data_IF_798035531029
#
_entry.id   IF_798035531029
#
_cell.length_a   1.000
_cell.length_b   1.000
_cell.length_c   1.000
_cell.angle_alpha   90.00
_cell.angle_beta   90.00
_cell.angle_gamma   90.00
#
_symmetry.space_group_name_H-M   'P 1'
#
loop_
_entity.id
_entity.type
_entity.pdbx_description
1 polymer ?
#
# COMPACT_ATOMS: atom_id res chain seq x y z
N UNK A 1 -36.88 6.41 -13.08
CA UNK A 1 -36.62 5.12 -12.35
C UNK A 1 -35.16 4.84 -13.07
N UNK A 2 -34.15 4.98 -13.08
CA UNK A 2 -32.91 4.33 -13.64
C UNK A 2 -32.79 2.96 -13.03
N UNK A 3 -33.09 2.04 -14.17
CA UNK A 3 -32.89 0.92 -13.23
C UNK A 3 -31.00 0.99 -13.90
N UNK A 4 -30.10 0.35 -12.76
CA UNK A 4 -28.77 0.16 -12.50
C UNK A 4 -28.66 -1.06 -13.38
N UNK A 5 -27.99 -0.62 -14.55
CA UNK A 5 -27.18 -2.16 -14.85
C UNK A 5 -26.92 -3.05 -14.64
N UNK A 6 -27.00 -4.47 -14.62
CA UNK A 6 -26.92 -5.98 -13.33
C UNK A 6 -24.62 -5.47 -13.77
N UNK A 7 -24.63 -5.71 -12.28
CA UNK A 7 -23.79 -5.43 -12.12
C UNK A 7 -22.21 -6.58 -12.83
N UNK A 8 -21.78 -6.71 -13.96
CA UNK A 8 -21.35 -7.42 -14.70
C UNK A 8 -20.19 -8.28 -13.48
N UNK A 9 -20.09 -9.25 -13.20
CA UNK A 9 -19.24 -10.08 -12.73
C UNK A 9 -17.80 -11.07 -13.13
N UNK A 10 -17.76 -9.69 -13.96
CA UNK A 10 -16.18 -9.51 -14.59
C UNK A 10 -15.54 -9.09 -13.62
N UNK A 11 -15.40 -8.55 -12.97
CA UNK A 11 -15.05 -7.32 -12.00
C UNK A 11 -14.03 -8.26 -10.43
N UNK A 12 -15.49 -9.21 -10.41
CA UNK A 12 -15.40 -9.93 -9.17
C UNK A 12 -13.96 -10.56 -8.95
N UNK A 13 -12.76 -10.17 -7.99
CA UNK A 13 -11.91 -10.71 -7.40
C UNK A 13 -11.79 -11.77 -6.39
N UNK A 14 -12.64 -11.26 -5.25
CA UNK A 14 -12.90 -12.24 -4.61
C UNK A 14 -13.99 -11.99 -3.22
N UNK A 15 -14.77 -13.23 -2.79
CA UNK A 15 -15.55 -12.74 -1.68
C UNK A 15 -15.41 -13.44 -0.54
N UNK A 16 -15.76 -13.06 0.51
CA UNK A 16 -15.66 -13.70 2.12
C UNK A 16 -17.18 -12.64 2.89
N UNK A 17 -18.17 -13.86 2.71
CA UNK A 17 -19.23 -13.46 3.65
C UNK A 17 -20.40 -12.51 2.95
N UNK A 18 -20.14 -11.26 3.31
CA UNK A 18 -21.32 -10.09 2.35
C UNK A 18 -20.31 -9.02 2.38
N UNK A 19 -18.58 -9.74 2.06
CA UNK A 19 -17.73 -8.52 1.75
C UNK A 19 -17.22 -9.17 0.33
N UNK A 20 -17.53 -8.00 -0.82
CA UNK A 20 -16.77 -8.25 -1.60
C UNK A 20 -15.88 -7.59 -2.43
N UNK A 21 -14.62 -7.80 -2.98
CA UNK A 21 -13.60 -7.02 -3.84
C UNK A 21 -13.95 -7.44 -5.16
N UNK A 22 -13.64 -6.09 -5.77
CA UNK A 22 -13.51 -5.71 -7.31
C UNK A 22 -12.90 -4.52 -7.92
N UNK A 23 -12.38 -4.63 -8.91
CA UNK A 23 -11.54 -3.28 -9.67
C UNK A 23 -12.93 -2.45 -9.78
N UNK A 24 -12.43 -1.04 -10.23
CA UNK A 24 -13.31 -0.06 -10.13
C UNK A 24 -13.06 0.34 -11.54
N UNK A 25 -14.19 0.51 -12.23
CA UNK A 25 -14.29 0.76 -13.91
C UNK A 25 -14.93 1.95 -14.19
N UNK A 26 -15.89 2.46 -12.96
CA UNK A 26 -16.31 4.19 -13.13
C UNK A 26 -15.37 5.34 -12.80
N UNK A 27 -15.69 6.42 -12.91
CA UNK A 27 -15.40 7.69 -12.24
C UNK A 27 -16.23 7.66 -10.84
N UNK A 28 -17.07 7.45 -10.97
CA UNK A 28 -18.06 7.36 -9.95
C UNK A 28 -17.50 6.20 -8.77
N UNK A 29 -17.45 4.94 -8.94
CA UNK A 29 -16.21 4.05 -8.01
C UNK A 29 -15.20 4.43 -7.57
N UNK A 30 -14.33 5.01 -8.50
CA UNK A 30 -13.21 5.62 -8.28
C UNK A 30 -13.50 6.59 -7.10
N UNK A 31 -14.20 7.41 -7.20
CA UNK A 31 -14.76 8.35 -6.16
C UNK A 31 -15.49 8.00 -4.90
N UNK A 32 -15.60 6.66 -4.72
CA UNK A 32 -16.25 5.94 -3.54
C UNK A 32 -14.65 5.73 -2.87
N UNK A 33 -13.59 5.28 -3.70
CA UNK A 33 -12.44 5.01 -2.98
C UNK A 33 -11.92 6.16 -2.35
N UNK A 34 -11.73 7.37 -3.39
CA UNK A 34 -11.65 9.02 -2.66
C UNK A 34 -12.13 9.52 -1.91
N UNK A 35 -13.40 9.53 -1.24
CA UNK A 35 -14.28 9.47 -0.32
C UNK A 35 -13.77 8.85 0.72
N UNK A 36 -13.87 7.65 0.75
CA UNK A 36 -13.18 5.97 2.06
C UNK A 36 -12.25 6.95 2.28
N UNK A 37 -10.97 7.68 1.73
CA UNK A 37 -9.39 7.88 2.24
C UNK A 37 -9.70 9.07 2.50
N UNK A 38 -10.53 10.10 2.05
CA UNK A 38 -10.78 11.44 2.70
C UNK A 38 -11.10 11.03 4.02
N UNK A 39 -12.35 10.39 4.21
CA UNK A 39 -13.28 10.35 5.90
C UNK A 39 -11.52 9.93 6.93
N UNK A 40 -10.91 8.90 6.00
CA UNK A 40 -10.29 7.81 6.95
C UNK A 40 -8.77 9.05 7.33
N UNK A 41 -8.21 9.19 6.17
CA UNK A 41 -6.82 9.87 6.61
C UNK A 41 -7.51 11.25 6.87
N UNK A 42 -8.47 12.21 6.75
CA UNK A 42 -8.62 13.44 7.51
C UNK A 42 -9.09 12.83 8.79
N UNK A 43 -9.40 11.87 9.21
CA UNK A 43 -9.66 11.26 10.70
C UNK A 43 -8.17 10.88 11.43
N UNK A 44 -7.14 10.48 10.47
CA UNK A 44 -6.16 9.50 11.71
C UNK A 44 -5.05 10.28 11.12
N UNK A 45 -4.88 10.83 10.01
CA UNK A 45 -3.49 11.67 9.69
C UNK A 45 -3.28 13.16 9.73
N UNK A 46 -4.72 14.10 10.18
CA UNK A 46 -4.92 14.83 10.05
C UNK A 46 -4.54 15.78 8.39
N UNK A 47 -5.30 14.83 7.27
CA UNK A 47 -4.35 14.82 6.31
C UNK A 47 -6.09 15.54 5.62
N UNK A 48 -6.30 16.41 5.22
CA UNK A 48 -7.86 16.98 4.91
C UNK A 48 -6.67 17.84 3.35
N UNK A 49 -7.05 16.89 2.20
CA UNK A 49 -6.91 17.75 1.10
C UNK A 49 -8.12 18.87 1.08
N UNK A 50 -7.53 19.58 0.01
CA UNK A 50 -9.15 20.79 -0.53
C UNK A 50 -10.29 20.61 -0.66
N UNK A 51 -10.93 20.59 0.46
CA UNK A 51 -12.48 21.51 0.63
C UNK A 51 -13.62 20.45 -0.01
N UNK A 52 -13.42 19.62 -1.13
CA UNK A 52 -14.25 18.81 -1.90
C UNK A 52 -15.01 17.15 -1.53
N UNK A 53 -14.50 16.93 0.14
CA UNK A 53 -14.69 15.51 0.31
C UNK A 53 -14.12 14.34 -0.40
N UNK A 54 -12.91 14.90 -1.17
CA UNK A 54 -12.01 13.56 -1.97
C UNK A 54 -10.65 13.91 -1.35
N UNK A 55 -9.70 12.48 -1.43
CA UNK A 55 -8.60 12.40 -1.54
C UNK A 55 -7.81 11.93 -2.64
N UNK A 56 -7.49 12.97 -3.66
CA UNK A 56 -7.45 13.05 -4.63
C UNK A 56 -6.02 13.45 -5.14
N UNK A 57 -5.38 12.86 -6.21
CA UNK A 57 -4.01 13.88 -6.52
C UNK A 57 -3.87 12.90 -8.18
N UNK A 58 -2.61 13.69 -8.07
CA UNK A 58 -2.49 13.71 -9.89
C UNK A 58 -1.84 11.87 -10.26
N UNK A 59 -2.08 11.14 -9.04
CA UNK A 59 -1.69 9.59 -10.03
C UNK A 59 -2.99 8.58 -9.56
N UNK A 60 -4.34 9.69 -9.55
CA UNK A 60 -5.26 8.80 -9.40
C UNK A 60 -5.76 8.30 -10.52
N UNK A 61 -5.53 9.29 -11.90
CA UNK A 61 -5.75 8.38 -12.91
C UNK A 61 -5.01 7.53 -14.14
N UNK A 62 -3.91 7.05 -13.24
CA UNK A 62 -2.81 6.46 -13.67
C UNK A 62 -2.92 4.81 -12.81
N UNK A 63 -3.76 5.01 -11.61
CA UNK A 63 -3.88 3.80 -11.24
C UNK A 63 -4.74 3.11 -11.41
N UNK A 64 -5.29 1.88 -10.91
CA UNK A 64 -6.47 1.12 -10.97
C UNK A 64 -6.56 0.97 -9.50
N UNK A 65 -8.16 0.96 -8.84
CA UNK A 65 -8.81 1.65 -7.38
C UNK A 65 -9.00 0.06 -7.36
N UNK A 66 -8.68 -1.15 -6.50
CA UNK A 66 -9.46 -2.02 -5.43
C UNK A 66 -10.48 -1.73 -4.20
N UNK A 67 -11.71 -1.50 -4.75
CA UNK A 67 -12.94 -1.68 -3.35
C UNK A 67 -13.46 -2.80 -3.34
N UNK A 68 -13.37 -2.88 -1.66
CA UNK A 68 -14.08 -3.65 -0.84
C UNK A 68 -15.72 -3.01 -0.42
N UNK A 69 -16.85 -3.89 -1.00
CA UNK A 69 -18.07 -3.43 -0.89
C UNK A 69 -18.27 -4.40 0.07
N UNK A 70 -19.39 -3.86 1.10
CA UNK A 70 -20.29 -4.70 1.81
C UNK A 70 -21.60 -4.06 1.40
N UNK A 71 -21.70 -5.50 0.69
CA UNK A 71 -23.29 -6.17 0.22
C UNK A 71 -23.93 -5.68 0.70
N UNK A 72 -24.82 -5.58 2.11
CA UNK A 72 -26.21 -5.18 2.59
C UNK A 72 -25.85 -3.97 2.76
N UNK A 73 -25.13 -3.08 3.38
CA UNK A 73 -25.55 -1.76 2.85
C UNK A 73 -24.63 -0.97 1.26
N UNK A 74 -24.30 -1.80 0.80
CA UNK A 74 -23.79 -1.21 -0.48
C UNK A 74 -22.46 -0.45 -0.29
N UNK A 75 -22.33 -0.33 0.77
CA UNK A 75 -20.85 1.12 1.01
C UNK A 75 -19.42 0.37 0.92
N UNK A 76 -18.79 1.32 0.29
CA UNK A 76 -17.61 0.89 -0.06
C UNK A 76 -16.52 1.46 1.28
N UNK A 77 -16.18 0.03 1.80
CA UNK A 77 -15.66 -0.22 3.26
C UNK A 77 -14.20 -0.61 3.47
N UNK A 78 -13.19 -0.57 2.22
CA UNK A 78 -11.67 -0.81 2.28
C UNK A 78 -11.70 -0.04 0.44
N UNK A 79 -10.31 0.01 0.51
CA UNK A 79 -9.50 0.35 -0.67
C UNK A 79 -8.28 0.43 -0.84
N UNK A 80 -7.13 0.08 -2.14
CA UNK A 80 -6.08 -0.38 -2.52
C UNK A 80 -6.08 1.03 -3.64
N UNK A 81 -5.28 1.68 -4.01
CA UNK A 81 -4.83 1.63 -5.68
C UNK A 81 -3.62 0.77 -5.67
N UNK A 82 -3.07 0.38 -7.30
CA UNK A 82 -2.71 -0.45 -7.49
C UNK A 82 -2.00 -0.19 -8.97
N UNK A 83 -0.63 0.05 -9.43
CA UNK A 83 -0.31 0.24 -11.14
C UNK A 83 0.90 -0.81 -11.40
N UNK A 84 0.74 -0.94 -12.35
CA UNK A 84 1.69 -1.69 -13.56
C UNK A 84 2.91 -0.86 -13.38
N UNK A 85 4.29 -1.35 -13.59
CA UNK A 85 5.44 -0.95 -13.99
C UNK A 85 5.36 0.03 -15.32
N UNK A 86 4.36 -0.99 -16.47
CA UNK A 86 4.12 -0.26 -17.66
C UNK A 86 3.28 1.01 -18.07
N UNK A 87 2.43 0.68 -17.06
CA UNK A 87 1.45 2.16 -16.97
C UNK A 87 2.67 3.48 -16.04
N UNK A 88 3.31 2.55 -15.18
CA UNK A 88 4.08 3.78 -14.57
C UNK A 88 5.59 4.03 -15.66
N UNK A 89 5.45 3.56 -16.14
CA UNK A 89 6.66 4.16 -17.44
C UNK A 89 6.11 4.86 -18.33
N UNK A 90 4.85 4.61 -18.89
CA UNK A 90 3.73 5.34 -20.10
C UNK A 90 3.52 7.04 -19.60
N UNK A 91 3.73 6.64 -18.11
CA UNK A 91 2.99 7.72 -17.09
C UNK A 91 3.67 8.62 -16.43
N UNK A 92 3.56 9.23 -15.27
CA UNK A 92 3.86 10.03 -14.32
C UNK A 92 4.92 9.38 -13.36
N UNK A 93 5.62 7.98 -13.69
CA UNK A 93 6.33 7.30 -12.93
C UNK A 93 5.73 6.38 -11.60
N UNK A 94 6.33 5.63 -10.98
CA UNK A 94 5.77 5.53 -9.67
C UNK A 94 5.22 6.27 -8.46
N UNK A 95 4.52 6.48 -7.37
CA UNK A 95 4.21 7.41 -6.92
C UNK A 95 4.97 7.10 -5.65
N UNK A 96 5.88 6.31 -5.80
CA UNK A 96 7.35 6.04 -4.93
C UNK A 96 8.34 7.49 -5.07
N UNK A 97 8.58 7.36 -6.39
CA UNK A 97 9.30 7.86 -6.96
C UNK A 97 9.39 9.33 -6.68
N UNK A 98 8.34 9.83 -6.03
CA UNK A 98 7.78 11.17 -5.94
C UNK A 98 8.35 11.25 -4.49
N UNK A 99 8.86 10.52 -3.66
CA UNK A 99 9.89 10.86 -1.87
C UNK A 99 11.13 10.29 -2.71
N UNK A 100 11.14 9.03 -2.98
CA UNK A 100 12.36 8.38 -3.27
C UNK A 100 13.16 8.32 -4.47
N UNK A 101 14.39 8.61 -4.65
CA UNK A 101 15.43 8.26 -5.60
C UNK A 101 15.86 6.48 -5.53
N UNK A 102 15.14 5.33 -6.76
CA UNK A 102 15.06 4.36 -6.26
C UNK A 102 16.27 4.00 -7.32
N UNK A 103 17.40 3.18 -7.05
CA UNK A 103 18.32 2.35 -7.37
C UNK A 103 18.11 1.13 -7.66
N UNK A 104 17.89 0.56 -8.95
CA UNK A 104 17.51 -1.05 -9.47
C UNK A 104 16.01 -1.37 -10.20
N UNK A 105 15.07 0.01 -10.04
CA UNK A 105 14.15 0.12 -10.57
C UNK A 105 14.28 -0.45 -12.17
N UNK A 106 14.79 -0.04 -12.60
CA UNK A 106 14.95 -0.55 -14.31
C UNK A 106 14.82 -1.48 -14.33
N UNK A 107 15.83 -2.63 -13.58
CA UNK A 107 15.99 -3.74 -13.88
C UNK A 107 14.91 -4.83 -13.52
N UNK A 108 13.49 -4.54 -12.63
CA UNK A 108 12.54 -5.47 -12.40
C UNK A 108 11.48 -4.78 -12.72
N UNK A 109 10.79 -3.32 -13.21
CA UNK A 109 10.14 -2.27 -13.63
C UNK A 109 9.22 -2.87 -14.49
N UNK A 110 9.05 -4.33 -15.40
CA UNK A 110 8.26 -4.74 -16.21
C UNK A 110 7.34 -5.87 -15.60
N UNK A 111 8.26 -6.00 -14.26
CA UNK A 111 7.54 -7.18 -13.21
C UNK A 111 7.23 -6.94 -11.88
N UNK A 112 7.47 -5.28 -11.70
CA UNK A 112 7.08 -5.01 -10.74
C UNK A 112 5.52 -3.84 -10.85
N UNK A 113 4.66 -4.13 -9.30
CA UNK A 113 3.59 -3.35 -9.64
C UNK A 113 3.73 -2.41 -8.45
N UNK A 114 2.99 -1.69 -8.22
CA UNK A 114 2.92 -0.41 -6.85
C UNK A 114 1.64 -0.31 -6.45
N UNK A 115 1.62 -0.77 -5.05
CA UNK A 115 0.02 -0.33 -4.29
C UNK A 115 0.31 1.04 -3.01
N UNK A 116 -0.66 1.23 -2.90
CA UNK A 116 -0.66 2.56 -2.13
C UNK A 116 -2.41 3.23 -1.79
N UNK A 117 -2.51 4.01 -0.83
CA UNK A 117 -3.35 4.51 -0.19
C UNK A 117 -4.26 3.29 0.03
N UNK A 118 -3.96 2.35 1.14
CA UNK A 118 -4.40 1.46 1.38
C UNK A 118 -5.57 2.18 2.70
N UNK A 119 -6.86 2.14 2.76
CA UNK A 119 -7.08 1.98 3.72
C UNK A 119 -8.22 1.25 3.77
N UNK A 120 -9.03 1.15 5.32
CA UNK A 120 -10.06 0.06 5.87
C UNK A 120 -11.08 1.46 6.75
N UNK A 121 -12.17 1.45 6.66
CA UNK A 121 -13.39 1.77 7.21
C UNK A 121 -13.20 1.54 8.67
N UNK A 122 -12.62 3.15 9.59
CA UNK A 122 -12.83 2.13 11.14
C UNK A 122 -13.64 1.13 11.66
N UNK A 123 -15.09 1.59 11.15
CA UNK A 123 -16.20 0.48 11.45
C UNK A 123 -16.34 -1.10 11.23
N UNK A 124 -15.35 -1.53 10.37
CA UNK A 124 -15.00 -2.36 9.44
C UNK A 124 -13.26 -3.06 9.79
N UNK A 125 -12.88 -2.94 10.23
CA UNK A 125 -11.37 -3.31 10.76
C UNK A 125 -11.39 -5.10 11.42
N UNK A 126 -12.70 -5.61 10.82
CA UNK A 126 -12.56 -6.91 11.83
C UNK A 126 -11.12 -7.83 10.84
N UNK A 127 -10.42 -7.71 9.83
CA UNK A 127 -9.70 -8.45 9.54
C UNK A 127 -10.34 -9.18 8.15
N UNK A 128 -11.32 -9.22 7.79
CA UNK A 128 -11.88 -9.50 6.91
C UNK A 128 -11.73 -8.69 5.77
N UNK A 129 -12.35 -7.33 5.51
CA UNK A 129 -11.46 -6.76 4.89
C UNK A 129 -10.18 -6.65 4.46
N UNK A 130 -9.65 -6.38 5.41
CA UNK A 130 -8.32 -6.52 4.81
C UNK A 130 -7.69 -7.83 4.36
N UNK A 131 -8.13 -8.68 4.57
CA UNK A 131 -7.91 -10.34 4.11
C UNK A 131 -8.43 -10.03 2.39
N UNK A 132 -9.62 -9.80 2.19
CA UNK A 132 -9.79 -9.30 0.99
C UNK A 132 -8.84 -8.89 0.03
N UNK A 133 -8.61 -7.43 0.71
CA UNK A 133 -7.81 -6.34 -0.17
C UNK A 133 -6.31 -7.25 -0.72
N UNK A 134 -6.04 -8.18 0.44
CA UNK A 134 -5.03 -9.39 -0.40
C UNK A 134 -4.98 -10.49 -0.98
N UNK A 135 -6.45 -10.87 -0.90
CA UNK A 135 -6.85 -11.78 -1.61
C UNK A 135 -7.32 -11.17 -3.51
N UNK A 136 -7.54 -9.62 -3.26
CA UNK A 136 -7.45 -8.65 -4.53
C UNK A 136 -6.26 -8.58 -5.49
N UNK A 137 -5.56 -8.49 -4.18
CA UNK A 137 -4.22 -8.28 -5.04
C UNK A 137 -3.39 -9.79 -5.30
N UNK A 138 -3.52 -10.59 -4.82
CA UNK A 138 -3.30 -12.42 -5.52
C UNK A 138 -3.68 -12.74 -6.50
N UNK A 139 -5.47 -12.65 -6.68
CA UNK A 139 -5.90 -12.22 -7.66
C UNK A 139 -5.64 -11.60 -8.71
N UNK A 140 -5.41 -10.23 -8.75
CA UNK A 140 -4.36 -9.80 -10.22
C UNK A 140 -2.83 -9.87 -10.32
N UNK A 141 -2.10 -10.55 -9.29
CA UNK A 141 -0.96 -11.10 -9.28
C UNK A 141 -1.23 -12.55 -9.97
N UNK A 142 -1.80 -13.34 -9.70
CA UNK A 142 -2.05 -14.20 -10.24
C UNK A 142 -2.53 -14.27 -12.39
N UNK A 143 -3.46 -13.32 -11.89
CA UNK A 143 -3.84 -12.99 -13.50
C UNK A 143 -2.77 -11.83 -14.47
N UNK A 144 -1.96 -11.36 -13.99
CA UNK A 144 -1.49 -9.89 -14.55
C UNK A 144 0.24 -10.34 -14.83
N UNK A 145 0.71 -12.05 -13.52
CA UNK A 145 1.95 -12.41 -13.88
C UNK A 145 2.67 -11.62 -13.33
N UNK A 146 2.77 -10.96 -12.77
CA UNK A 146 3.89 -10.05 -11.53
C UNK A 146 4.41 -10.59 -10.57
N UNK A 147 5.42 -10.42 -10.68
CA UNK A 147 6.79 -10.97 -9.56
C UNK A 147 7.13 -10.14 -8.75
N UNK A 148 6.70 -8.84 -8.21
CA UNK A 148 7.54 -8.09 -7.25
C UNK A 148 6.25 -6.96 -7.36
N UNK A 149 5.95 -6.46 -5.87
CA UNK A 149 4.96 -5.52 -5.27
C UNK A 149 5.51 -4.46 -4.55
N UNK A 150 5.67 -2.97 -5.07
CA UNK A 150 6.37 -2.16 -3.91
C UNK A 150 4.73 -1.32 -3.26
N UNK A 151 5.69 -0.39 -2.29
CA UNK A 151 4.72 0.56 -1.95
C UNK A 151 5.11 1.47 -0.95
N UNK A 152 4.49 2.75 -0.05
CA UNK A 152 5.00 2.98 0.69
C UNK A 152 4.06 2.91 1.93
N UNK A 153 4.99 2.06 3.15
CA UNK A 153 4.27 1.87 4.60
C UNK A 153 4.22 2.80 5.80
N UNK A 154 3.50 4.04 6.08
CA UNK A 154 3.37 5.05 6.79
C UNK A 154 2.98 4.71 8.25
N UNK A 155 4.19 5.21 9.16
CA UNK A 155 4.09 5.58 10.21
C UNK A 155 3.50 6.77 10.74
N UNK A 156 3.06 6.91 12.18
CA UNK A 156 2.95 8.73 12.52
C UNK A 156 4.70 9.20 12.25
N UNK A 157 4.46 10.36 12.00
CA UNK A 157 5.55 11.62 11.88
C UNK A 157 6.81 11.80 12.99
N UNK A 158 5.79 11.51 13.96
CA UNK A 158 6.76 11.90 15.09
C UNK A 158 8.09 10.58 15.19
N UNK A 159 7.85 9.62 15.04
CA UNK A 159 8.55 8.49 15.10
C UNK A 159 9.64 8.55 14.14
N UNK A 160 10.28 9.44 13.78
CA UNK A 160 11.66 9.71 13.09
C UNK A 160 12.86 9.23 13.79
N UNK A 161 13.27 9.24 14.64
CA UNK A 161 13.89 8.15 15.46
C UNK A 161 14.31 6.64 15.53
N UNK A 162 12.67 6.13 15.59
CA UNK A 162 12.44 4.71 16.06
C UNK A 162 12.33 3.95 14.69
N UNK A 163 12.30 4.93 13.46
CA UNK A 163 12.30 4.64 12.18
C UNK A 163 13.55 4.37 11.57
N UNK A 164 14.64 5.51 12.25
CA UNK A 164 15.83 4.74 11.93
C UNK A 164 16.39 3.60 12.23
N UNK A 165 16.01 3.18 14.12
CA UNK A 165 16.49 2.30 14.67
C UNK A 165 15.94 1.31 13.73
N UNK A 166 14.80 0.84 13.55
CA UNK A 166 14.11 0.00 12.85
C UNK A 166 14.62 -0.67 11.71
N UNK A 167 15.05 0.70 10.93
CA UNK A 167 16.05 0.28 9.28
C UNK A 167 17.07 -0.48 9.77
N UNK A 168 17.72 0.51 10.72
CA UNK A 168 18.86 -0.05 11.01
C UNK A 168 18.94 -1.46 11.38
N UNK A 169 17.91 -1.45 12.49
CA UNK A 169 17.92 -3.18 12.93
C UNK A 169 17.51 -4.43 11.44
N UNK A 170 16.68 -3.98 10.97
CA UNK A 170 16.46 -4.41 9.47
C UNK A 170 17.73 -4.61 9.02
N UNK A 171 18.41 -3.71 8.50
CA UNK A 171 19.90 -4.01 7.34
C UNK A 171 20.58 -4.78 8.14
N UNK A 172 20.99 -5.09 9.63
CA UNK A 172 22.13 -5.94 10.39
C UNK A 172 21.28 -7.40 9.94
N UNK A 173 20.01 -7.62 10.61
CA UNK A 173 19.10 -8.58 10.23
C UNK A 173 18.64 -9.32 9.07
N UNK A 174 19.02 -8.40 8.09
CA UNK A 174 18.82 -9.34 6.63
C UNK A 174 17.41 -8.86 6.03
N UNK A 175 16.67 -7.65 6.80
CA UNK A 175 15.40 -7.40 6.15
C UNK A 175 15.48 -6.27 5.75
N UNK A 176 16.50 -5.84 4.79
CA UNK A 176 16.65 -4.82 3.62
C UNK A 176 17.15 -5.39 2.88
N UNK A 177 16.20 -4.35 1.53
CA UNK A 177 16.55 -5.27 -0.07
C UNK A 177 17.53 -4.96 -0.48
N UNK A 178 18.25 -5.67 -1.10
CA UNK A 178 19.36 -5.79 -2.04
C UNK A 178 18.71 -6.03 -3.56
N UNK A 179 17.64 -5.20 -4.04
CA UNK A 179 17.17 -5.53 -5.52
C UNK A 179 16.90 -4.11 -5.55
N UNK A 180 16.46 -3.10 -4.72
CA UNK A 180 15.86 -1.82 -4.65
C UNK A 180 16.62 -0.80 -3.78
N UNK A 181 17.46 0.28 -3.72
CA UNK A 181 17.62 0.89 -2.96
C UNK A 181 17.75 2.35 -3.36
N UNK A 182 16.19 2.61 -1.93
CA UNK A 182 15.58 4.02 -1.92
C UNK A 182 16.34 5.18 -1.32
N UNK A 183 16.73 6.04 -1.65
CA UNK A 183 17.04 7.24 -1.00
C UNK A 183 16.39 8.50 -1.15
N UNK A 184 15.81 9.33 0.59
CA UNK A 184 15.14 10.84 0.23
C UNK A 184 15.37 11.57 -0.77
N UNK A 185 14.33 11.75 -1.51
CA UNK A 185 14.35 13.18 -2.12
C UNK A 185 14.86 14.53 -1.24
N UNK A 186 14.59 15.67 -1.98
CA UNK A 186 14.92 16.87 -1.32
C UNK A 186 13.10 17.34 -1.10
N UNK A 187 13.30 17.33 0.77
CA UNK A 187 12.22 17.45 1.20
C UNK A 187 11.54 16.71 1.65
N UNK A 188 11.94 15.03 1.56
CA UNK A 188 11.49 14.23 2.04
C UNK A 188 12.42 13.34 3.36
N UNK A 189 13.59 14.21 3.57
CA UNK A 189 14.81 14.03 4.66
C UNK A 189 14.33 13.07 5.79
N UNK A 190 13.95 12.30 6.22
CA UNK A 190 14.00 12.10 7.67
C UNK A 190 14.85 12.38 8.46
N UNK A 191 14.69 13.13 9.77
CA UNK A 191 15.94 13.98 10.60
C UNK A 191 16.32 12.97 11.42
N UNK A 192 16.62 12.56 12.44
CA UNK A 192 17.33 12.34 13.76
C UNK A 192 18.38 10.74 13.21
N UNK A 193 18.35 10.48 11.75
CA UNK A 193 19.36 9.72 11.31
C UNK A 193 20.94 9.43 12.61
N UNK A 194 21.75 10.70 12.80
CA UNK A 194 22.44 10.23 13.85
C UNK A 194 22.62 10.01 15.37
N UNK A 195 21.49 10.44 16.02
CA UNK A 195 20.59 10.35 17.04
C UNK A 195 20.75 9.05 17.95
N UNK A 196 21.30 8.01 17.07
CA UNK A 196 20.97 6.23 17.38
C UNK A 196 21.35 5.88 18.47
N UNK A 197 20.59 5.29 19.19
CA UNK A 197 21.13 4.30 20.57
C UNK A 197 21.89 3.38 19.53
N UNK A 198 23.05 2.39 20.26
CA UNK A 198 23.72 1.41 19.98
C UNK A 198 23.38 0.34 20.00
N UNK A 199 22.18 0.29 20.61
CA UNK A 199 21.49 -1.19 21.15
C UNK A 199 20.13 -1.76 19.69
N UNK A 200 20.69 -3.11 19.89
CA UNK A 200 19.64 -3.91 18.68
C UNK A 200 18.72 -4.21 19.03
N UNK A 201 17.89 -3.14 19.12
CA UNK A 201 16.48 -3.29 19.63
C UNK A 201 15.42 -3.19 18.22
N UNK A 202 14.37 -3.63 18.29
CA UNK A 202 13.63 -3.45 17.60
C UNK A 202 12.08 -2.68 18.11
N UNK A 203 12.02 -1.37 17.73
CA UNK A 203 11.23 -0.80 18.24
C UNK A 203 9.95 -1.07 17.81
N UNK A 204 9.02 -1.46 18.75
CA UNK A 204 7.45 -2.27 19.12
C UNK A 204 6.55 -0.63 18.12
N UNK A 205 7.10 0.67 18.85
CA UNK A 205 6.43 2.03 18.34
C UNK A 205 5.99 2.07 16.49
N UNK A 206 7.17 1.35 15.54
CA UNK A 206 6.99 1.21 14.54
C UNK A 206 6.19 0.19 13.98
N UNK A 207 5.94 -0.47 14.45
CA UNK A 207 5.27 -2.24 14.21
C UNK A 207 3.63 -2.14 13.66
N UNK A 208 3.22 -1.02 13.02
CA UNK A 208 1.55 -1.23 12.44
C UNK A 208 1.06 -2.23 12.43
N UNK A 209 0.10 -2.58 11.82
CA UNK A 209 -0.95 -3.96 11.53
C UNK A 209 0.01 -4.47 10.04
N UNK A 210 0.15 -2.98 9.00
CA UNK A 210 0.12 -2.48 7.95
C UNK A 210 1.45 -3.16 7.99
N UNK A 211 2.50 -2.77 7.92
CA UNK A 211 3.67 -3.23 8.37
C UNK A 211 4.27 -4.32 8.82
N UNK A 212 3.01 -5.18 9.94
CA UNK A 212 3.79 -6.21 10.37
C UNK A 212 3.17 -7.52 9.69
N UNK A 213 2.47 -7.06 9.08
CA UNK A 213 1.43 -7.99 7.53
C UNK A 213 2.43 -7.88 6.51
N UNK A 214 3.23 -7.13 6.00
CA UNK A 214 4.10 -6.89 4.62
C UNK A 214 5.09 -7.94 5.19
N UNK A 215 5.90 -7.87 6.37
CA UNK A 215 6.85 -8.25 6.87
C UNK A 215 6.55 -9.84 7.10
N UNK A 216 5.50 -9.92 7.09
CA UNK A 216 4.95 -11.51 7.84
C UNK A 216 4.76 -12.42 6.23
N UNK A 217 5.02 -11.35 5.40
CA UNK A 217 4.54 -12.07 3.98
C UNK A 217 6.02 -12.28 3.22
N UNK A 218 6.97 -11.73 3.64
CA UNK A 218 8.18 -12.04 3.54
C UNK A 218 8.86 -10.78 2.58
N UNK A 219 7.98 -9.30 2.21
CA UNK A 219 8.72 -8.31 2.45
C UNK A 219 9.80 -7.75 2.86
N UNK A 220 10.42 -6.94 2.27
CA UNK A 220 11.73 -6.36 2.59
C UNK A 220 11.72 -4.76 2.47
N UNK A 221 12.47 -3.92 3.65
CA UNK A 221 12.83 -2.69 3.51
C UNK A 221 13.57 -2.21 2.39
N UNK A 222 12.79 -1.33 1.40
CA UNK A 222 13.70 -1.08 0.18
C UNK A 222 14.10 0.34 -0.13
N UNK A 223 14.21 0.69 1.36
CA UNK A 223 14.46 2.23 1.10
C UNK A 223 14.77 2.65 2.68
N UNK A 224 15.62 3.86 2.60
CA UNK A 224 15.68 4.87 4.20
C UNK A 224 14.31 5.67 4.80
N UNK A 225 14.06 5.26 5.98
CA UNK A 225 12.96 6.30 5.99
C UNK A 225 13.09 7.40 5.61
N UNK A 226 11.41 8.44 5.34
CA UNK A 226 11.44 9.13 4.53
C UNK A 226 10.27 10.03 5.15
N UNK A 227 10.29 11.74 5.31
CA UNK A 227 9.57 12.16 5.86
C UNK A 227 8.43 12.85 5.02
N UNK A 228 7.63 12.37 4.85
CA UNK A 228 6.26 12.90 4.75
C UNK A 228 5.49 14.13 4.95
N UNK A 229 5.65 15.10 4.66
CA UNK A 229 5.29 16.51 5.85
C UNK A 229 3.92 16.69 5.28
N UNK A 230 3.54 16.52 4.43
CA UNK A 230 1.97 16.60 3.60
C UNK A 230 0.81 15.88 4.62
N UNK A 231 1.40 14.41 4.78
CA UNK A 231 0.73 13.58 5.31
C UNK A 231 1.00 13.42 7.18
N UNK A 232 2.31 13.95 7.67
CA UNK A 232 2.44 14.46 8.47
C UNK A 232 2.90 12.37 9.06
N UNK A 233 3.68 12.10 7.94
CA UNK A 233 3.98 10.37 8.03
C UNK A 233 5.76 10.02 7.87
N UNK A 234 6.14 9.26 8.41
CA UNK A 234 7.33 8.63 8.47
C UNK A 234 7.02 7.14 6.86
N UNK A 235 7.28 7.45 5.94
CA UNK A 235 7.46 6.47 4.95
C UNK A 235 8.26 5.45 4.95
N UNK A 236 8.15 3.59 4.59
CA UNK A 236 9.18 3.18 4.24
C UNK A 236 8.97 2.29 3.33
N UNK A 237 9.63 2.68 2.21
CA UNK A 237 9.53 1.71 1.53
C UNK A 237 9.44 0.43 1.38
N UNK A 238 8.63 -0.61 0.75
CA UNK A 238 8.78 -2.00 1.03
C UNK A 238 8.90 -2.66 -0.73
N UNK A 239 9.42 -3.58 -0.52
CA UNK A 239 9.69 -4.59 -1.68
C UNK A 239 9.13 -6.17 -1.70
N UNK A 240 7.81 -6.88 -2.23
CA UNK A 240 7.32 -7.72 -1.50
C UNK A 240 7.70 -8.53 -3.16
N UNK A 241 8.85 -10.07 -2.80
CA UNK A 241 8.96 -11.07 -4.03
C UNK A 241 8.11 -12.13 -3.57
N UNK A 242 6.93 -12.16 -4.62
CA UNK A 242 6.13 -13.37 -4.84
C UNK A 242 6.49 -14.68 -5.00
N UNK A 243 8.25 -14.45 -5.87
CA UNK A 243 8.62 -15.52 -6.27
C UNK A 243 9.39 -16.38 -4.86
N UNK A 244 9.95 -15.42 -3.80
CA UNK A 244 10.16 -16.22 -2.50
C UNK A 244 9.99 -16.35 -1.51
N UNK A 245 8.24 -15.54 -1.69
CA UNK A 245 7.05 -16.20 -0.14
C UNK A 245 6.80 -17.41 -0.44
N UNK A 246 7.02 -17.46 0.70
CA UNK A 246 6.75 -19.13 1.56
C UNK A 246 5.77 -19.78 1.48
N UNK A 247 5.72 -21.32 1.42
CA UNK A 247 4.05 -21.76 0.96
C UNK A 247 2.96 -21.02 1.69
N UNK A 248 3.72 -21.27 2.81
CA UNK A 248 2.28 -20.82 4.03
C UNK A 248 1.53 -19.46 3.49
N UNK A 249 2.58 -18.50 3.97
CA UNK A 249 1.83 -17.16 3.37
C UNK A 249 1.02 -17.10 1.83
N UNK A 250 1.75 -18.14 0.65
CA UNK A 250 1.15 -17.88 -0.63
C UNK A 250 0.03 -18.64 -0.30
N UNK A 251 -0.52 -19.74 0.13
CA UNK A 251 -1.82 -20.43 0.29
C UNK A 251 -2.68 -19.28 0.74
N UNK A 252 -2.34 -18.45 2.48
CA UNK A 252 -3.15 -17.88 2.76
C UNK A 252 -3.58 -16.35 2.07
N UNK A 253 -2.73 -16.16 0.61
CA UNK A 253 -3.39 -14.89 0.07
C UNK A 253 -3.69 -15.38 -1.49
N UNK A 254 -3.42 -16.33 -1.57
CA UNK A 254 -3.76 -17.44 -3.08
C UNK A 254 -5.62 -18.22 -2.56
N UNK A 255 -6.16 -18.44 -1.44
CA UNK A 255 -7.01 -18.71 -0.60
C UNK A 255 -6.92 -20.33 -0.92
N UNK A 256 -5.81 -20.74 -1.93
CA UNK A 256 -5.68 -22.56 -2.11
C UNK A 256 -5.37 -23.11 -0.68
N UNK A 257 -6.43 -24.29 -0.36
CA UNK A 257 -6.93 -25.06 0.10
C UNK A 257 -5.69 -26.30 0.27
#
# INVERSE_FOLDING_TARGET
MDVAAPETAQNLLAQCGHFSIRMAETPQEIRLAQQLRHRVFGGELHHLPDGNGLDQDEFDGQFRHLLVREERSGKTVGTYRIQSGADAGDGRGFYSESEYRIAGLEKIRRELWEVGRSCVDPEFRSGAVIALLWAGIAALQKKEAFRYLMGCVSIPGSLTREAWQFYRYLKRHGGVSDLLCGVARSGFECPDRESLPQEDLLPQEVMTPLLKGYLRAGAKIAGEPVLDRAFGTVDFLILLDFGAMTDRYRRHFTGDK
#
